data_IF_936876825668
#
_entry.id   IF_936876825668
#
_cell.length_a   1.000
_cell.length_b   1.000
_cell.length_c   1.000
_cell.angle_alpha   90.00
_cell.angle_beta   90.00
_cell.angle_gamma   90.00
#
_symmetry.space_group_name_H-M   'P 1'
#
loop_
_entity.id
_entity.type
_entity.pdbx_description
1 polymer ?
#
# COMPACT_ATOMS: atom_id res chain seq x y z
N UNK A 1 2.36 -7.02 8.87
CA UNK A 1 4.10 -6.20 8.32
C UNK A 1 4.58 -7.77 8.51
N UNK A 2 4.45 -8.85 9.25
CA UNK A 2 5.85 -9.65 8.99
C UNK A 2 5.86 -10.35 7.93
N UNK A 3 4.79 -11.49 7.32
CA UNK A 3 4.57 -11.80 6.05
C UNK A 3 4.56 -10.92 4.72
N UNK A 4 4.28 -9.57 4.85
CA UNK A 4 4.60 -8.48 3.45
C UNK A 4 6.33 -8.47 3.71
N UNK A 5 7.25 -8.42 4.82
CA UNK A 5 8.59 -8.62 4.90
C UNK A 5 8.98 -9.74 4.14
N UNK A 6 8.61 -10.68 4.76
CA UNK A 6 8.55 -12.21 4.05
C UNK A 6 8.82 -12.43 3.21
N UNK A 7 7.75 -11.96 2.22
CA UNK A 7 7.50 -11.25 0.88
C UNK A 7 8.61 -11.00 -0.07
N UNK A 8 8.86 -8.95 0.61
CA UNK A 8 9.73 -9.06 0.22
C UNK A 8 11.33 -9.35 0.03
N UNK A 9 11.43 -10.52 0.89
CA UNK A 9 13.28 -11.33 1.06
C UNK A 9 12.83 -12.17 -0.12
N UNK A 10 11.68 -13.04 -0.50
CA UNK A 10 11.78 -13.74 -1.29
C UNK A 10 12.20 -13.30 -2.62
N UNK A 11 12.21 -12.27 -2.95
CA UNK A 11 12.82 -11.31 -4.26
C UNK A 11 13.84 -10.78 -4.00
N UNK A 12 15.04 -10.65 -2.70
CA UNK A 12 15.75 -10.13 -3.02
C UNK A 12 15.88 -8.94 -1.87
N UNK A 13 15.03 -7.95 -1.58
CA UNK A 13 14.55 -6.58 -0.87
C UNK A 13 14.06 -6.98 0.67
N UNK A 14 13.98 -5.86 1.34
CA UNK A 14 13.64 -5.30 2.71
C UNK A 14 13.54 -4.14 2.66
N UNK A 15 12.50 -4.05 3.63
CA UNK A 15 12.39 -2.20 4.20
C UNK A 15 13.42 -1.64 4.13
N UNK A 16 14.04 -0.49 3.81
CA UNK A 16 14.78 0.28 4.08
C UNK A 16 14.69 1.20 5.91
N UNK A 17 15.60 1.31 6.68
CA UNK A 17 15.86 1.72 7.90
C UNK A 17 14.44 0.52 9.00
N UNK A 18 13.72 1.07 9.93
CA UNK A 18 13.61 0.43 10.78
C UNK A 18 12.22 0.89 10.86
N UNK A 19 11.36 0.11 11.92
CA UNK A 19 9.58 0.14 11.66
C UNK A 19 9.36 1.65 11.74
N UNK A 20 9.66 2.38 12.08
CA UNK A 20 9.75 3.63 11.94
C UNK A 20 9.60 4.93 10.64
N UNK A 21 10.51 4.32 9.65
CA UNK A 21 11.06 5.00 8.44
C UNK A 21 10.22 4.69 7.36
N UNK A 22 9.29 5.73 6.93
CA UNK A 22 8.49 6.09 6.35
C UNK A 22 8.47 7.27 5.23
N UNK A 23 8.18 7.01 3.81
CA UNK A 23 8.66 8.38 3.06
C UNK A 23 7.11 8.83 2.57
N UNK A 24 6.05 8.25 3.36
CA UNK A 24 4.32 8.99 3.42
C UNK A 24 3.94 8.33 4.85
N UNK A 25 3.61 8.71 5.66
CA UNK A 25 2.57 8.33 6.46
C UNK A 25 1.33 9.07 6.83
N UNK A 26 -0.15 8.62 6.77
CA UNK A 26 -0.93 9.40 7.45
C UNK A 26 -1.05 9.44 9.41
N UNK A 27 -1.31 10.37 9.57
CA UNK A 27 -1.77 10.73 11.25
C UNK A 27 -3.53 10.44 11.37
N UNK A 28 -3.56 9.48 12.36
CA UNK A 28 -5.26 9.68 13.12
C UNK A 28 -5.31 10.27 14.48
N UNK A 29 -6.33 10.61 14.51
CA UNK A 29 -6.27 11.56 16.11
C UNK A 29 -6.77 10.22 17.06
N UNK A 30 -7.04 10.25 18.33
CA UNK A 30 -7.65 9.66 19.36
C UNK A 30 -9.24 8.69 18.89
N UNK A 31 -9.75 9.37 18.22
CA UNK A 31 -11.17 8.72 17.71
C UNK A 31 -10.59 8.14 16.42
N UNK A 32 -9.60 8.24 15.79
CA UNK A 32 -9.09 7.38 14.14
C UNK A 32 -9.32 8.40 13.54
N UNK A 33 -9.96 9.42 13.35
CA UNK A 33 -10.08 10.52 12.10
C UNK A 33 -8.59 10.87 11.77
N UNK A 34 -8.58 10.66 10.58
CA UNK A 34 -7.35 10.98 9.73
C UNK A 34 -7.33 12.70 9.94
N UNK A 35 -6.10 13.34 10.67
CA UNK A 35 -5.18 14.71 10.67
C UNK A 35 -4.28 14.90 9.96
N UNK A 36 -3.79 14.20 9.32
CA UNK A 36 -3.32 14.90 8.00
C UNK A 36 -3.84 15.34 6.49
N UNK A 37 -4.60 16.46 7.01
CA UNK A 37 -5.48 17.08 6.29
C UNK A 37 -4.64 17.80 4.77
N UNK A 38 -5.15 18.06 3.68
CA UNK A 38 -4.42 18.66 2.81
C UNK A 38 -3.55 19.82 2.54
N UNK A 39 -2.73 20.20 3.61
CA UNK A 39 -1.71 20.43 3.88
C UNK A 39 -0.46 20.69 2.94
N UNK A 40 0.24 21.47 2.90
CA UNK A 40 1.45 21.57 2.00
C UNK A 40 2.06 20.47 1.89
N UNK A 41 2.91 19.66 3.51
CA UNK A 41 3.49 18.96 3.72
C UNK A 41 3.20 17.71 3.19
N UNK A 42 1.86 16.99 3.44
CA UNK A 42 0.89 16.39 3.30
C UNK A 42 1.07 15.99 1.48
N UNK A 43 0.95 16.90 0.87
CA UNK A 43 0.83 16.88 -0.42
C UNK A 43 2.36 16.64 -1.19
N UNK A 44 3.01 17.45 -0.14
CA UNK A 44 4.56 16.77 -0.56
C UNK A 44 5.25 16.00 -0.54
N UNK A 45 4.86 15.08 0.76
CA UNK A 45 4.74 13.93 0.90
C UNK A 45 4.05 12.58 0.23
N UNK A 46 2.96 12.67 -0.42
CA UNK A 46 2.27 12.28 -0.96
C UNK A 46 2.67 11.68 -2.39
N UNK A 47 3.92 13.12 -3.09
CA UNK A 47 3.93 13.26 -4.63
C UNK A 47 5.34 12.89 -4.27
N UNK A 48 5.72 12.63 -3.44
CA UNK A 48 7.34 12.10 -3.02
C UNK A 48 7.03 10.76 -3.34
N UNK A 49 6.26 10.23 -2.48
CA UNK A 49 5.86 8.83 -2.40
C UNK A 49 5.68 7.88 -3.71
N UNK A 50 4.43 8.79 -4.55
CA UNK A 50 4.00 8.47 -6.04
C UNK A 50 5.64 8.12 -6.85
N UNK A 51 6.62 9.64 -6.60
CA UNK A 51 7.79 9.71 -7.77
C UNK A 51 8.50 8.25 -7.31
N UNK A 52 8.65 8.05 -5.97
CA UNK A 52 9.46 7.06 -5.24
C UNK A 52 8.65 5.45 -5.68
N UNK A 53 7.75 4.86 -5.71
CA UNK A 53 6.64 4.25 -6.27
C UNK A 53 6.97 3.43 -7.84
N UNK A 54 7.15 5.25 -8.61
CA UNK A 54 7.09 4.89 -9.95
C UNK A 54 8.71 4.80 -10.12
N UNK A 55 9.45 5.07 -9.56
CA UNK A 55 10.99 4.94 -9.93
C UNK A 55 11.40 3.79 -9.18
N UNK A 56 10.98 2.74 -8.34
CA UNK A 56 11.72 1.89 -7.46
C UNK A 56 11.07 0.74 -8.51
N UNK A 57 9.54 1.03 -9.07
CA UNK A 57 9.30 -0.04 -9.73
C UNK A 57 9.67 -0.13 -11.05
N UNK A 58 10.17 0.54 -12.01
CA UNK A 58 10.62 0.92 -13.18
C UNK A 58 12.33 -0.18 -13.09
N UNK A 59 12.89 0.39 -11.80
CA UNK A 59 13.86 -0.80 -11.39
C UNK A 59 13.55 -2.13 -11.00
N UNK A 60 12.70 -2.56 -10.96
CA UNK A 60 12.05 -4.15 -10.57
C UNK A 60 12.05 -4.31 -8.79
N UNK A 61 12.22 -3.04 -8.09
CA UNK A 61 11.80 -2.75 -6.57
C UNK A 61 10.83 -2.81 -6.56
N UNK A 62 9.91 -4.24 -5.55
CA UNK A 62 8.68 -4.22 -5.04
C UNK A 62 8.69 -3.12 -3.47
N UNK A 63 8.06 -2.70 -2.97
CA UNK A 63 7.49 -1.90 -1.95
C UNK A 63 6.49 -2.18 -0.82
N UNK A 64 6.83 -2.26 0.55
CA UNK A 64 5.76 -2.28 1.27
C UNK A 64 4.71 -1.20 1.82
N UNK A 65 3.38 -1.27 1.75
CA UNK A 65 2.72 -0.06 2.46
C UNK A 65 1.41 -0.91 3.05
N UNK A 66 1.10 -0.03 3.84
CA UNK A 66 0.19 -0.13 4.81
C UNK A 66 -1.17 0.75 4.70
N UNK A 67 -2.01 -0.10 5.01
CA UNK A 67 -3.63 0.66 4.54
C UNK A 67 -4.35 0.30 6.13
N UNK A 68 -5.58 0.96 5.93
CA UNK A 68 -6.82 1.63 6.74
C UNK A 68 -7.41 0.76 6.42
N UNK A 69 -7.89 -0.73 6.62
CA UNK A 69 -8.57 -1.60 6.58
C UNK A 69 -10.19 -1.67 7.44
N UNK A 70 -10.16 -1.26 8.48
CA UNK A 70 -11.03 -1.83 9.35
C UNK A 70 -10.97 -0.60 10.78
N UNK A 71 -12.38 0.06 10.69
CA UNK A 71 -12.86 1.01 11.56
C UNK A 71 -12.12 0.86 13.01
N UNK A 72 -11.51 1.43 13.31
CA UNK A 72 -11.28 1.78 14.89
C UNK A 72 -10.01 0.42 15.39
N UNK A 73 -9.69 -0.35 14.41
CA UNK A 73 -8.87 -1.43 14.76
C UNK A 73 -7.22 -0.83 14.43
N UNK A 74 -6.27 -0.05 15.57
CA UNK A 74 -4.83 0.10 15.29
C UNK A 74 -4.60 -1.01 15.31
N UNK A 75 -4.17 -1.69 14.13
CA UNK A 75 -3.16 -2.87 14.61
C UNK A 75 -1.86 -2.91 14.62
N UNK A 76 -1.20 -1.66 14.15
CA UNK A 76 -0.07 -1.31 14.96
C UNK A 76 0.16 -0.65 16.01
N UNK A 77 1.70 -1.00 16.50
CA UNK A 77 1.82 0.50 18.40
C UNK A 77 1.47 2.09 17.83
N UNK A 78 1.61 2.17 16.29
CA UNK A 78 1.93 4.02 16.30
C UNK A 78 -0.08 3.83 15.27
N UNK A 79 -0.77 3.58 15.42
CA UNK A 79 -2.33 3.32 15.24
C UNK A 79 -2.55 3.83 14.09
N UNK A 80 -1.79 4.00 12.67
CA UNK A 80 -2.03 4.43 11.92
C UNK A 80 -2.44 3.07 10.35
N UNK A 81 -1.98 1.96 10.41
CA UNK A 81 -1.92 1.02 9.56
C UNK A 81 -2.82 -0.20 10.59
N UNK A 82 -3.71 -0.83 9.86
CA UNK A 82 -3.64 -2.11 10.61
C UNK A 82 -3.66 -3.81 9.56
N UNK A 83 -2.97 -2.61 7.92
CA UNK A 83 -2.87 -4.26 7.18
C UNK A 83 -1.73 -3.78 6.64
N UNK A 84 -0.83 -4.74 5.63
CA UNK A 84 0.62 -4.57 4.88
C UNK A 84 0.27 -5.22 3.79
N UNK A 85 0.54 -4.50 2.84
CA UNK A 85 0.89 -5.80 1.73
C UNK A 85 1.72 -4.87 0.57
N UNK A 86 2.48 -5.54 -0.45
CA UNK A 86 3.40 -5.81 -1.24
C UNK A 86 3.06 -4.94 -2.92
N UNK A 87 3.57 -3.70 -2.93
CA UNK A 87 2.90 -3.07 -4.36
C UNK A 87 4.19 -4.01 -5.48
N UNK A 88 3.74 -4.60 -6.26
CA UNK A 88 5.00 -5.36 -6.93
C UNK A 88 4.70 -4.43 -8.44
N UNK A 89 4.34 -3.38 -9.22
CA UNK A 89 3.90 -2.91 -10.18
C UNK A 89 3.23 -1.94 -10.42
N UNK A 90 3.11 -1.33 -11.69
CA UNK A 90 2.62 -0.16 -11.93
C UNK A 90 1.68 0.01 -13.76
N UNK A 91 0.73 0.66 -13.87
CA UNK A 91 0.11 0.38 -15.37
C UNK A 91 -0.96 1.25 -15.59
N UNK A 92 -1.63 2.22 -16.30
CA UNK A 92 -2.49 2.45 -17.03
C UNK A 92 -3.70 2.39 -17.41
N UNK A 93 -4.68 2.03 -17.02
CA UNK A 93 -6.06 2.09 -17.87
C UNK A 93 -7.16 3.41 -17.84
N UNK A 94 -8.14 2.87 -18.22
CA UNK A 94 -9.63 3.41 -19.24
C UNK A 94 -9.86 4.98 -17.36
N UNK A 95 -9.23 4.13 -16.62
CA UNK A 95 -9.77 4.72 -15.32
C UNK A 95 -8.81 5.85 -14.66
N UNK A 96 -7.52 5.22 -14.85
CA UNK A 96 -6.50 6.22 -14.61
C UNK A 96 -4.93 5.53 -14.41
N UNK A 97 -3.94 6.04 -13.48
CA UNK A 97 -2.92 5.41 -13.54
C UNK A 97 -3.08 4.84 -12.27
N UNK A 98 -2.22 3.30 -11.68
CA UNK A 98 -2.60 2.33 -10.99
C UNK A 98 -1.26 1.85 -10.56
N UNK A 99 -1.27 1.24 -9.16
CA UNK A 99 -0.06 0.08 -8.83
C UNK A 99 -0.75 -1.17 -8.68
N UNK A 100 -0.17 -1.66 -8.97
CA UNK A 100 -0.52 -3.83 -8.76
C UNK A 100 0.20 -3.75 -7.34
N UNK A 101 -0.76 -4.75 -6.64
CA UNK A 101 -0.54 -5.19 -5.29
C UNK A 101 -0.33 -6.97 -5.09
N UNK A 102 0.40 -7.41 -4.48
CA UNK A 102 -0.07 -8.46 -3.39
C UNK A 102 -0.31 -8.62 -2.25
N UNK A 103 -1.28 -9.00 -1.63
CA UNK A 103 -1.60 -9.14 -0.23
C UNK A 103 -1.44 -10.23 0.26
N UNK A 104 -0.94 -10.43 1.64
CA UNK A 104 -0.31 -11.53 2.22
C UNK A 104 -1.49 -11.83 3.19
N UNK A 105 -2.59 -11.71 3.45
CA UNK A 105 -3.96 -12.14 3.54
C UNK A 105 -4.45 -13.40 3.08
N UNK A 106 -4.08 -13.30 1.46
CA UNK A 106 -4.95 -13.98 0.56
C UNK A 106 -4.59 -15.77 0.99
N UNK A 107 -5.24 -16.05 0.77
CA UNK A 107 -5.35 -17.83 0.97
C UNK A 107 -4.92 -18.31 -0.55
N UNK A 108 -3.89 -19.24 -0.05
CA UNK A 108 -3.31 -20.07 -1.59
C UNK A 108 -4.23 -20.46 -2.94
N UNK A 109 -5.73 -20.36 -2.51
CA UNK A 109 -6.56 -20.38 -3.59
C UNK A 109 -6.85 -19.95 -4.57
N UNK A 110 -6.33 -18.06 -3.82
CA UNK A 110 -6.95 -17.05 -4.67
C UNK A 110 -5.83 -16.43 -4.84
N UNK A 111 -4.68 -16.35 -4.43
CA UNK A 111 -3.17 -16.28 -5.49
C UNK A 111 -3.13 -16.88 -6.75
N UNK A 112 -4.36 -18.24 -6.86
CA UNK A 112 -4.28 -18.97 -8.44
C UNK A 112 -5.26 -18.11 -9.05
N UNK A 113 -6.57 -17.72 -8.82
CA UNK A 113 -7.31 -17.43 -9.62
C UNK A 113 -7.43 -15.57 -9.79
N UNK A 114 -5.91 -15.29 -10.32
CA UNK A 114 -5.56 -14.26 -10.89
C UNK A 114 -4.60 -13.27 -9.74
N UNK A 115 -4.68 -13.50 -8.78
CA UNK A 115 -3.42 -12.56 -7.90
C UNK A 115 -2.00 -12.72 -7.73
N UNK A 116 -1.48 -13.11 -9.19
CA UNK A 116 -0.02 -12.74 -9.65
C UNK A 116 -0.46 -10.90 -10.06
N UNK A 117 0.42 -10.70 -10.64
CA UNK A 117 0.52 -9.00 -11.32
C UNK A 117 -0.88 -9.17 -12.67
N UNK A 118 -1.50 -10.22 -12.82
CA UNK A 118 -2.44 -9.77 -13.73
C UNK A 118 -3.51 -10.13 -13.16
N UNK A 119 -4.22 -9.59 -12.35
CA UNK A 119 -5.28 -9.70 -11.25
C UNK A 119 -6.18 -8.44 -12.12
N UNK A 120 -7.21 -8.12 -13.00
CA UNK A 120 -7.90 -7.20 -12.51
C UNK A 120 -8.52 -6.76 -11.35
N UNK A 121 -8.36 -6.97 -10.44
CA UNK A 121 -8.77 -6.80 -9.09
C UNK A 121 -7.65 -6.59 -7.84
N UNK A 122 -6.53 -5.97 -8.03
CA UNK A 122 -5.43 -5.90 -7.72
C UNK A 122 -4.72 -4.30 -7.51
N UNK A 123 -5.33 -3.72 -7.98
CA UNK A 123 -5.18 -2.45 -8.42
C UNK A 123 -5.73 -0.90 -7.28
N UNK A 124 -4.41 -0.43 -7.54
CA UNK A 124 -4.60 0.76 -6.47
C UNK A 124 -4.49 1.94 -7.49
N UNK A 125 -5.36 3.10 -7.43
CA UNK A 125 -5.56 3.64 -8.57
C UNK A 125 -5.11 5.10 -7.70
N UNK A 126 -4.44 5.92 -8.59
CA UNK A 126 -3.29 7.06 -8.24
C UNK A 126 -4.86 8.32 -8.23
N UNK A 127 -5.16 8.52 -6.84
CA UNK A 127 -6.52 10.00 -6.75
C UNK A 127 -5.55 11.35 -6.53
N UNK A 128 -4.81 11.77 -7.65
CA UNK A 128 -4.14 13.23 -7.69
C UNK A 128 -4.61 14.57 -6.91
N UNK A 129 -6.19 14.42 -6.97
CA UNK A 129 -7.17 15.47 -6.79
C UNK A 129 -7.53 15.48 -4.93
N UNK A 130 -7.51 14.23 -4.47
CA UNK A 130 -7.51 14.06 -3.13
C UNK A 130 -6.09 13.54 -2.44
N UNK A 131 -4.95 13.76 -3.34
CA UNK A 131 -3.91 13.47 -2.78
C UNK A 131 -3.87 12.19 -2.39
N UNK A 132 -3.98 11.02 -2.75
CA UNK A 132 -4.26 9.71 -2.05
C UNK A 132 -4.56 8.44 -3.23
N UNK A 133 -4.32 7.29 -2.53
CA UNK A 133 -4.43 5.59 -3.15
C UNK A 133 -5.16 4.91 -3.01
N UNK A 134 -6.28 4.29 -4.07
CA UNK A 134 -7.76 4.00 -4.00
C UNK A 134 -7.58 2.39 -4.42
N UNK A 135 -8.20 1.61 -3.57
CA UNK A 135 -8.97 0.27 -4.42
C UNK A 135 -9.83 0.86 -5.22
N UNK A 136 -10.26 0.16 -6.26
CA UNK A 136 -11.23 0.39 -6.98
C UNK A 136 -11.96 -1.15 -7.74
N UNK A 137 -13.05 -1.32 -6.60
CA UNK A 137 -13.71 -2.48 -7.24
C UNK A 137 -13.46 -3.86 -6.79
N UNK A 138 -14.19 -4.37 -6.14
CA UNK A 138 -14.66 -6.12 -5.95
C UNK A 138 -12.82 -6.76 -5.38
N UNK A 139 -12.71 -6.64 -4.70
CA UNK A 139 -11.49 -6.83 -3.88
C UNK A 139 -12.87 -8.87 -3.33
N UNK A 140 -12.41 -9.12 -4.20
CA UNK A 140 -13.53 -10.69 -2.87
C UNK A 140 -13.71 -10.49 -1.58
N UNK A 141 -12.06 -9.80 -0.95
CA UNK A 141 -12.02 -9.62 0.40
C UNK A 141 -12.86 -9.02 0.66
N UNK A 142 -13.47 -8.08 0.23
CA UNK A 142 -14.91 -6.95 0.92
C UNK A 142 -16.05 -7.86 1.69
N UNK A 143 -15.65 -9.02 2.27
CA UNK A 143 -16.52 -10.14 2.89
C UNK A 143 -17.63 -9.14 3.76
N UNK A 144 -16.25 -7.83 4.20
CA UNK A 144 -17.61 -6.59 5.19
C UNK A 144 -18.14 -6.01 3.84
N UNK A 145 -19.12 -5.79 3.40
CA UNK A 145 -19.40 -4.91 2.37
C UNK A 145 -18.94 -3.42 2.79
N UNK A 146 -19.24 -3.22 3.69
CA UNK A 146 -18.33 -1.64 4.49
C UNK A 146 -17.43 -1.55 3.85
N UNK A 147 -16.03 -1.81 3.55
CA UNK A 147 -14.68 -1.51 3.44
C UNK A 147 -14.40 -1.53 2.16
N UNK A 148 -15.03 -0.99 0.93
CA UNK A 148 -14.80 -1.20 -0.20
C UNK A 148 -13.48 -0.61 -1.14
N UNK A 149 -12.65 0.32 -0.03
CA UNK A 149 -11.36 1.37 -0.27
C UNK A 149 -10.71 0.91 0.38
N UNK A 150 -9.85 0.47 0.10
CA UNK A 150 -8.34 0.72 0.90
C UNK A 150 -7.61 1.91 0.68
N UNK A 151 -7.81 2.44 1.98
CA UNK A 151 -6.84 3.74 2.16
C UNK A 151 -5.23 3.29 1.94
N UNK A 152 -4.18 4.06 1.32
CA UNK A 152 -2.78 3.59 1.80
C UNK A 152 -2.66 4.49 3.19
N UNK A 153 -1.82 4.72 4.02
CA UNK A 153 -2.04 5.15 5.37
C UNK A 153 0.07 5.28 5.57
N UNK A 154 0.41 4.14 4.70
CA UNK A 154 2.21 4.17 4.96
C UNK A 154 2.66 3.31 3.52
N UNK A 155 3.48 4.67 3.20
CA UNK A 155 4.51 4.06 2.11
C UNK A 155 6.17 3.95 2.71
N UNK A 156 6.73 2.34 2.49
CA UNK A 156 8.17 2.32 2.45
C UNK A 156 8.96 1.89 1.60
N UNK A 157 10.16 2.60 1.93
CA UNK A 157 11.17 2.25 0.89
C UNK A 157 11.39 1.28 1.01
N UNK A 158 12.18 0.74 -0.05
CA UNK A 158 12.63 -1.01 0.05
C UNK A 158 14.29 -0.60 0.05
N UNK A 159 15.20 -1.63 -0.18
CA UNK A 159 16.80 -1.31 -0.48
C UNK A 159 17.46 -3.23 -0.45
N UNK A 160 18.01 -3.29 -1.38
CA UNK A 160 18.32 -5.11 -1.60
C UNK A 160 19.41 -5.62 -0.57
N UNK A 161 18.64 -6.38 -0.58
CA UNK A 161 19.79 -7.35 0.95
C UNK A 161 21.23 -7.69 0.09
N UNK A 162 21.90 -6.79 0.48
CA UNK A 162 23.43 -6.91 0.47
C UNK A 162 23.82 -8.68 0.74
N UNK A 163 24.32 -9.18 -0.39
CA UNK A 163 24.78 -10.81 -0.07
C UNK A 163 26.20 -10.45 0.77
#
# INVERSE_FOLDING_TARGET
>A
MKASIAQLKKVGYKPKGDANTHIYKIYKDADGNRINDLGNSYIADFKKAISYLKKSLSEGMPSIVGADYQKGHPGNIDKTTDHFFVIVGMGKDNKGAYFTFFDNAMAASEVLIGGGNNSTHNKLYVDCKNYRLLSIGTAPFAANKEYKDYYITQIRESEKIKK
#
